data_IF_412876716172
#
_entry.id   IF_412876716172
#
_cell.length_a   1.000
_cell.length_b   1.000
_cell.length_c   1.000
_cell.angle_alpha   90.00
_cell.angle_beta   90.00
_cell.angle_gamma   90.00
#
_symmetry.space_group_name_H-M   'P 1'
#
loop_
_entity.id
_entity.type
_entity.pdbx_description
1 polymer ?
#
# COMPACT_ATOMS: atom_id res chain seq x y z
N UNK A 1 -18.06 -14.85 0.16
CA UNK A 1 -18.45 -14.12 -0.40
C UNK A 1 -17.64 -14.13 -2.07
N UNK A 2 -16.07 -14.43 -1.27
CA UNK A 2 -15.51 -13.99 -2.51
C UNK A 2 -14.48 -15.57 -3.31
N UNK A 3 -15.44 -16.55 -2.89
CA UNK A 3 -15.39 -17.70 -3.80
C UNK A 3 -16.16 -17.74 -5.01
N UNK A 4 -17.01 -16.83 -5.60
CA UNK A 4 -18.11 -16.52 -6.62
C UNK A 4 -17.20 -15.99 -7.19
N UNK A 5 -16.24 -15.07 -7.03
CA UNK A 5 -15.64 -14.66 -8.59
C UNK A 5 -14.20 -15.15 -9.11
N UNK A 6 -14.37 -16.08 -8.61
CA UNK A 6 -13.19 -16.98 -8.85
C UNK A 6 -13.42 -17.69 -9.68
N UNK A 7 -14.71 -18.17 -10.25
CA UNK A 7 -15.19 -18.80 -11.30
C UNK A 7 -15.88 -18.67 -12.49
N UNK A 8 -16.26 -17.21 -12.08
CA UNK A 8 -16.83 -16.65 -13.23
C UNK A 8 -15.32 -16.46 -14.07
N UNK A 9 -14.48 -15.61 -13.74
CA UNK A 9 -13.43 -15.23 -14.69
C UNK A 9 -13.16 -16.42 -15.14
N UNK A 10 -12.95 -17.72 -14.99
CA UNK A 10 -12.48 -18.50 -15.38
C UNK A 10 -13.17 -19.00 -17.11
N UNK A 11 -14.48 -18.65 -16.86
CA UNK A 11 -15.30 -19.16 -18.08
C UNK A 11 -15.36 -17.47 -19.04
N UNK A 12 -14.85 -16.59 -18.59
CA UNK A 12 -15.04 -15.36 -19.96
C UNK A 12 -13.86 -15.44 -20.72
N UNK A 13 -13.92 -15.43 -21.83
CA UNK A 13 -13.01 -15.50 -23.01
C UNK A 13 -12.93 -14.15 -23.80
N UNK A 14 -13.51 -13.24 -23.39
CA UNK A 14 -13.51 -11.76 -24.25
C UNK A 14 -13.75 -10.72 -23.17
N UNK A 15 -13.06 -9.54 -23.59
CA UNK A 15 -13.95 -8.00 -22.85
C UNK A 15 -15.51 -8.03 -22.84
N UNK A 16 -16.07 -8.44 -24.15
CA UNK A 16 -17.00 -8.10 -24.20
C UNK A 16 -18.33 -9.05 -23.28
N UNK A 17 -17.84 -10.43 -22.79
CA UNK A 17 -18.54 -11.04 -21.70
C UNK A 17 -18.28 -10.20 -20.06
N UNK A 18 -16.81 -9.52 -20.19
CA UNK A 18 -16.99 -9.42 -18.91
C UNK A 18 -18.01 -7.57 -18.68
N UNK A 19 -17.66 -7.04 -19.82
CA UNK A 19 -18.52 -5.45 -19.81
C UNK A 19 -19.90 -5.76 -19.62
N UNK A 20 -20.39 -7.26 -20.42
CA UNK A 20 -22.03 -7.89 -20.20
C UNK A 20 -22.26 -8.47 -18.51
N UNK A 21 -21.02 -8.91 -18.22
CA UNK A 21 -21.34 -9.67 -16.81
C UNK A 21 -21.20 -8.51 -15.41
N UNK A 22 -20.89 -7.02 -15.82
CA UNK A 22 -20.41 -6.19 -14.70
C UNK A 22 -22.06 -5.15 -15.11
N UNK A 23 -22.40 -5.19 -15.90
CA UNK A 23 -24.17 -4.12 -16.52
C UNK A 23 -24.76 -5.14 -15.41
N UNK A 24 -25.20 -6.35 -15.15
CA UNK A 24 -25.78 -7.11 -14.47
C UNK A 24 -25.19 -7.32 -12.52
N UNK A 25 -24.46 -7.24 -13.02
CA UNK A 25 -23.26 -7.41 -11.38
C UNK A 25 -22.40 -6.24 -10.74
N UNK A 26 -23.48 -4.86 -10.86
CA UNK A 26 -22.91 -3.86 -11.00
C UNK A 26 -21.70 -3.80 -9.12
N UNK A 27 -20.54 -3.69 -9.53
CA UNK A 27 -19.68 -3.33 -8.07
C UNK A 27 -19.96 -2.66 -7.57
N UNK A 28 -20.68 -2.63 -6.45
CA UNK A 28 -21.25 -1.62 -5.69
C UNK A 28 -19.83 -1.06 -4.58
N UNK A 29 -19.23 -0.32 -4.69
CA UNK A 29 -18.05 -0.14 -4.29
C UNK A 29 -18.70 1.30 -2.82
N UNK A 30 -19.37 1.01 -2.38
CA UNK A 30 -19.94 1.90 -1.05
C UNK A 30 -18.64 1.97 -0.27
N UNK A 31 -17.90 2.85 -0.69
CA UNK A 31 -16.47 3.38 0.16
C UNK A 31 -17.28 4.28 1.00
N UNK A 32 -17.02 3.80 2.23
CA UNK A 32 -17.02 4.84 3.22
C UNK A 32 -16.06 5.50 3.34
N UNK A 33 -15.95 7.14 3.49
CA UNK A 33 -15.21 8.08 3.21
C UNK A 33 -15.11 8.50 5.23
N UNK A 34 -13.70 8.59 5.33
CA UNK A 34 -13.47 8.74 6.10
C UNK A 34 -12.72 9.87 6.37
N UNK A 35 -13.47 10.93 7.54
CA UNK A 35 -12.75 12.25 7.99
C UNK A 35 -11.05 12.00 9.12
N UNK A 36 -10.93 10.93 9.12
CA UNK A 36 -9.87 10.92 10.28
C UNK A 36 -8.85 9.53 10.13
N UNK A 37 -7.75 9.99 10.47
CA UNK A 37 -6.37 8.70 10.23
C UNK A 37 -7.18 7.15 10.70
N UNK A 38 -6.81 6.68 10.23
CA UNK A 38 -7.09 4.93 10.18
C UNK A 38 -6.19 4.83 11.48
N UNK A 39 -6.97 4.99 13.03
CA UNK A 39 -6.63 3.96 13.89
C UNK A 39 -7.14 3.08 14.07
N UNK A 40 -7.34 2.10 15.62
CA UNK A 40 -8.02 0.94 15.14
C UNK A 40 -9.74 1.36 15.45
N UNK A 41 -9.58 2.67 16.08
CA UNK A 41 -11.34 3.13 15.89
C UNK A 41 -11.06 4.36 15.27
N UNK A 42 -12.42 4.50 14.37
CA UNK A 42 -12.69 6.34 13.48
C UNK A 42 -14.28 6.67 13.46
N UNK A 43 -13.89 7.91 13.65
CA UNK A 43 -15.21 8.59 13.13
C UNK A 43 -16.04 8.08 11.65
N UNK A 44 -16.89 7.79 11.39
CA UNK A 44 -17.60 7.66 10.68
C UNK A 44 -18.86 7.90 10.41
N UNK A 45 -19.64 8.48 9.76
CA UNK A 45 -20.86 9.41 9.67
C UNK A 45 -21.68 9.64 10.75
N UNK A 46 -20.61 10.50 12.04
CA UNK A 46 -20.90 10.83 13.28
C UNK A 46 -20.70 9.44 14.21
N UNK A 47 -20.66 8.33 14.22
CA UNK A 47 -20.38 7.25 14.82
C UNK A 47 -18.98 6.66 15.05
N UNK A 48 -18.45 6.31 16.22
CA UNK A 48 -16.89 5.47 16.26
C UNK A 48 -17.50 4.18 16.00
N UNK A 49 -16.51 3.81 15.19
CA UNK A 49 -16.39 2.56 14.96
C UNK A 49 -15.04 1.95 14.95
N UNK A 50 -14.83 0.35 15.19
CA UNK A 50 -13.92 -0.50 15.38
C UNK A 50 -13.50 -0.87 13.99
N UNK A 51 -12.22 -0.38 13.78
CA UNK A 51 -12.00 -1.39 11.83
C UNK A 51 -11.26 -2.81 12.13
N UNK A 52 -12.17 -3.68 11.38
CA UNK A 52 -11.06 -4.64 11.34
C UNK A 52 -10.73 -5.19 9.92
N UNK A 53 -11.10 -4.66 9.16
CA UNK A 53 -10.27 -3.82 7.68
C UNK A 53 -9.55 -3.83 7.63
N UNK A 54 -8.41 -3.02 8.51
CA UNK A 54 -7.11 -2.47 8.26
C UNK A 54 -5.65 -3.19 7.85
N UNK A 55 -4.93 -2.76 7.06
CA UNK A 55 -3.74 -3.54 7.14
C UNK A 55 -2.59 -2.81 8.40
N UNK A 56 -3.20 -1.80 9.21
CA UNK A 56 -2.54 -1.09 10.52
C UNK A 56 -2.13 -2.65 11.23
N UNK A 57 -1.91 -3.66 11.21
CA UNK A 57 -1.50 -4.65 11.74
C UNK A 57 -1.14 -4.50 13.42
N UNK A 58 0.41 -3.36 13.37
CA UNK A 58 0.84 -3.57 14.58
C UNK A 58 0.78 -1.80 15.29
N UNK A 59 -0.83 -1.07 14.65
CA UNK A 59 -0.82 0.25 15.01
C UNK A 59 0.28 1.16 14.66
N UNK A 60 1.11 1.47 14.10
CA UNK A 60 1.65 2.05 13.71
C UNK A 60 1.90 3.34 12.65
N UNK A 61 0.90 3.33 12.01
CA UNK A 61 0.43 4.70 11.02
C UNK A 61 0.38 5.64 11.69
N UNK A 62 -0.02 6.11 13.25
CA UNK A 62 -0.25 7.12 13.25
C UNK A 62 0.99 7.32 14.99
N UNK A 63 1.75 6.45 14.92
CA UNK A 63 3.10 6.29 16.17
C UNK A 63 3.82 7.34 15.84
N UNK A 64 3.71 8.34 17.07
CA UNK A 64 4.55 9.61 17.19
C UNK A 64 5.98 9.43 16.21
N UNK A 65 6.22 9.23 17.25
CA UNK A 65 8.04 8.84 16.24
C UNK A 65 7.82 8.49 14.91
N UNK A 66 7.44 7.60 14.12
CA UNK A 66 6.92 7.26 13.00
C UNK A 66 6.57 8.86 11.99
N UNK A 67 5.64 9.34 12.82
CA UNK A 67 5.30 10.75 11.92
C UNK A 67 5.93 11.84 12.19
N UNK A 68 6.67 11.73 13.17
CA UNK A 68 8.31 12.82 13.17
C UNK A 68 9.14 12.73 12.53
N UNK A 69 9.54 11.40 12.53
CA UNK A 69 10.86 10.78 11.44
C UNK A 69 10.14 11.17 10.14
N UNK A 70 8.94 10.82 9.50
CA UNK A 70 8.41 11.37 7.96
C UNK A 70 8.34 12.72 7.85
N UNK A 71 8.12 13.69 9.20
CA UNK A 71 8.41 14.89 8.87
C UNK A 71 9.77 15.31 8.51
N UNK A 72 10.69 14.75 9.28
CA UNK A 72 11.92 15.09 9.24
C UNK A 72 12.57 15.00 7.95
N UNK A 73 12.12 13.74 7.45
CA UNK A 73 12.55 13.08 6.26
C UNK A 73 11.70 14.18 5.04
N UNK A 74 10.89 14.91 4.74
CA UNK A 74 10.13 16.04 4.28
C UNK A 74 11.44 17.30 4.23
N UNK A 75 11.41 17.42 5.44
CA UNK A 75 12.39 18.37 5.95
C UNK A 75 13.84 18.34 5.26
N UNK A 76 14.32 17.34 4.98
CA UNK A 76 15.66 17.04 4.74
C UNK A 76 15.41 16.85 2.94
N UNK A 77 15.10 16.31 2.61
CA UNK A 77 14.81 15.41 1.09
C UNK A 77 13.40 16.20 0.47
N UNK A 78 12.70 16.70 0.91
CA UNK A 78 11.35 17.58 -0.03
C UNK A 78 10.55 16.02 -0.19
N UNK A 79 9.27 16.51 -0.73
CA UNK A 79 8.04 16.04 -0.83
C UNK A 79 8.44 14.77 -1.78
N UNK A 80 9.21 14.66 -2.55
CA UNK A 80 9.83 13.26 -3.60
C UNK A 80 10.91 13.32 -3.95
N UNK A 81 10.97 11.98 -4.48
CA UNK A 81 12.59 11.92 -5.33
C UNK A 81 12.18 12.54 -6.97
N UNK A 82 12.72 13.21 -7.46
CA UNK A 82 12.54 13.66 -8.67
C UNK A 82 13.00 13.23 -9.94
N UNK A 83 14.30 12.18 -9.31
CA UNK A 83 15.32 11.38 -10.41
C UNK A 83 15.18 10.12 -10.42
N UNK A 84 15.04 8.81 -11.31
CA UNK A 84 15.51 7.58 -11.03
C UNK A 84 16.83 7.31 -10.43
N UNK A 85 16.94 5.99 -9.33
CA UNK A 85 18.03 5.69 -8.32
C UNK A 85 19.17 5.91 -9.49
N UNK A 86 19.21 5.32 -10.73
CA UNK A 86 19.99 5.09 -11.88
C UNK A 86 21.00 6.40 -12.13
N UNK A 87 20.21 7.33 -11.84
CA UNK A 87 20.53 8.84 -12.97
C UNK A 87 20.64 9.23 -11.91
N UNK A 88 20.24 9.91 -10.47
CA UNK A 88 20.93 10.83 -9.78
C UNK A 88 19.95 10.56 -8.42
N UNK A 89 18.77 9.98 -8.43
CA UNK A 89 17.91 9.60 -7.27
C UNK A 89 18.34 8.81 -6.51
N UNK A 90 19.45 8.22 -5.90
CA UNK A 90 19.86 7.32 -5.31
C UNK A 90 20.04 8.08 -3.71
N UNK A 91 19.23 8.71 -2.99
CA UNK A 91 19.49 8.70 -2.00
C UNK A 91 19.89 8.21 -0.76
N UNK A 92 21.03 8.92 0.18
CA UNK A 92 21.21 8.07 1.46
C UNK A 92 20.11 7.07 1.99
N UNK A 93 19.14 7.99 1.70
CA UNK A 93 18.10 7.42 3.15
C UNK A 93 17.57 5.87 2.32
N UNK A 94 17.39 5.49 1.38
CA UNK A 94 17.35 4.53 0.61
C UNK A 94 18.27 3.50 0.74
N UNK A 95 19.70 3.69 0.84
CA UNK A 95 21.19 2.54 0.77
C UNK A 95 20.99 2.43 2.64
N UNK A 96 20.49 3.53 3.60
CA UNK A 96 20.59 3.13 4.98
C UNK A 96 19.14 2.29 5.23
N UNK A 97 18.17 2.53 4.63
CA UNK A 97 16.80 1.61 4.77
C UNK A 97 17.30 0.28 4.21
N UNK A 98 17.91 0.06 3.12
CA UNK A 98 18.36 -1.64 2.86
C UNK A 98 19.18 -2.08 3.65
N UNK A 99 20.04 -1.39 4.09
CA UNK A 99 21.03 -1.75 5.13
C UNK A 99 19.95 -2.54 6.45
N UNK A 100 19.66 -1.66 6.66
CA UNK A 100 18.51 -2.06 8.05
C UNK A 100 17.49 -3.13 7.97
N UNK A 101 17.29 -2.99 6.39
CA UNK A 101 16.26 -4.64 6.14
C UNK A 101 17.15 -5.24 5.98
N UNK A 102 18.04 -5.25 5.64
CA UNK A 102 18.94 -6.47 5.22
C UNK A 102 19.44 -7.46 7.09
N UNK A 103 19.67 -6.37 7.51
CA UNK A 103 20.14 -6.99 9.26
C UNK A 103 18.98 -7.22 9.71
N UNK A 104 17.97 -6.78 9.60
CA UNK A 104 16.47 -7.11 10.40
C UNK A 104 16.15 -8.65 10.05
N UNK A 105 16.02 -8.85 8.69
CA UNK A 105 16.17 -9.91 8.22
C UNK A 105 17.45 -11.22 7.76
N UNK A 106 18.20 -10.72 9.07
CA UNK A 106 19.83 -11.59 8.50
C UNK A 106 19.94 -12.00 7.36
N UNK A 107 19.95 -10.82 5.95
CA UNK A 107 20.49 -11.43 5.04
C UNK A 107 21.89 -9.98 4.68
N UNK A 108 22.64 -9.98 3.90
CA UNK A 108 23.99 -9.34 3.62
C UNK A 108 23.31 -8.36 3.04
N UNK A 109 22.20 -7.75 2.24
CA UNK A 109 21.86 -7.19 1.39
C UNK A 109 20.09 -7.08 1.10
N UNK A 110 19.50 -6.18 0.85
CA UNK A 110 18.13 -6.03 0.62
C UNK A 110 17.87 -4.66 -0.77
N UNK A 111 16.84 -5.01 -1.40
CA UNK A 111 16.80 -4.06 -2.89
C UNK A 111 14.99 -3.23 -2.29
N UNK A 112 15.20 -1.83 -2.60
CA UNK A 112 14.12 -1.38 -2.21
C UNK A 112 13.45 -1.22 -3.58
N UNK A 113 11.79 -1.39 -3.78
CA UNK A 113 11.36 -1.14 -4.57
C UNK A 113 10.13 -0.16 -4.53
N UNK A 114 9.29 0.02 -5.22
CA UNK A 114 8.03 1.17 -5.09
C UNK A 114 6.71 0.65 -4.56
N UNK A 115 6.39 -0.27 -5.24
CA UNK A 115 5.42 -1.57 -4.84
C UNK A 115 5.81 -2.99 -4.86
N UNK A 116 5.14 -3.28 -4.12
CA UNK A 116 5.13 -5.18 -3.70
C UNK A 116 4.69 -5.36 -5.16
N UNK A 117 4.49 -5.09 -6.16
CA UNK A 117 3.55 -5.72 -7.53
C UNK A 117 5.06 -5.59 -8.37
N UNK A 118 5.86 -4.37 -8.72
CA UNK A 118 7.63 -4.24 -8.79
C UNK A 118 8.54 -5.25 -8.28
N UNK A 119 8.39 -5.24 -6.97
CA UNK A 119 9.27 -6.50 -6.36
C UNK A 119 8.79 -7.70 -7.08
N UNK A 120 7.85 -8.10 -7.02
CA UNK A 120 7.22 -9.71 -7.75
C UNK A 120 7.95 -9.31 -9.24
N UNK A 121 8.00 -8.83 -9.99
CA UNK A 121 8.13 -8.73 -11.15
C UNK A 121 9.84 -8.52 -11.11
N UNK A 122 10.67 -7.98 -10.76
CA UNK A 122 12.15 -7.71 -10.47
C UNK A 122 12.61 -8.83 -10.04
N UNK A 123 11.51 -9.53 -9.01
CA UNK A 123 12.86 -10.98 -8.78
C UNK A 123 12.23 -12.12 -9.77
N UNK A 124 11.05 -12.19 -10.30
CA UNK A 124 11.02 -13.28 -10.90
C UNK A 124 11.86 -13.52 -12.37
#
# INVERSE_FOLDING_TARGET
MMVRYHLALHIMHDLSDIAHWLQHHPIHHDSAVHSTLHDPSFVTQGETVVSFSTNNYLALANHPRLVQAAKDGLDRYGVGNCESRLLGGDLEVYRELERRLGALKHKSDAVLFVTGYMTNIGVL
#
